data_IF_419999469476
#
_entry.id   IF_419999469476
#
_cell.length_a   1.000
_cell.length_b   1.000
_cell.length_c   1.000
_cell.angle_alpha   90.00
_cell.angle_beta   90.00
_cell.angle_gamma   90.00
#
_symmetry.space_group_name_H-M   'P 1'
#
loop_
_entity.id
_entity.type
_entity.pdbx_description
1 polymer ?
#
# COMPACT_ATOMS: atom_id res chain seq x y z
N UNK A 1 -9.69 1.27 -29.55
CA UNK A 1 -9.97 1.32 -27.97
C UNK A 1 -9.29 2.42 -27.33
N UNK A 2 -9.47 2.95 -26.09
CA UNK A 2 -9.11 3.58 -25.27
C UNK A 2 -7.99 2.98 -24.51
N UNK A 3 -6.42 2.72 -24.66
CA UNK A 3 -5.66 2.42 -23.59
C UNK A 3 -6.16 2.87 -22.39
N UNK A 4 -6.03 1.22 -21.63
CA UNK A 4 -6.35 1.43 -20.02
C UNK A 4 -5.61 2.22 -19.30
N UNK A 5 -5.93 3.19 -17.85
CA UNK A 5 -5.21 3.70 -16.72
C UNK A 5 -4.27 2.33 -16.20
N UNK A 6 -3.31 2.41 -16.34
CA UNK A 6 -2.33 1.02 -14.82
C UNK A 6 -2.81 1.94 -13.99
N UNK A 7 -2.61 0.55 -13.41
CA UNK A 7 -2.51 0.81 -11.57
C UNK A 7 -2.17 -0.14 -11.10
N UNK A 8 -0.68 0.48 -10.14
CA UNK A 8 0.16 -0.29 -9.31
C UNK A 8 -0.47 -0.36 -7.77
N UNK A 9 -0.67 -1.52 -7.42
CA UNK A 9 -1.43 -1.55 -5.80
C UNK A 9 0.09 -1.95 -5.57
N UNK A 10 0.65 -1.64 -3.92
CA UNK A 10 1.69 -2.19 -3.12
C UNK A 10 1.30 -2.13 -1.80
N UNK A 11 1.11 -3.81 -1.43
CA UNK A 11 1.10 -3.90 -0.42
C UNK A 11 2.10 -4.91 0.27
N UNK A 12 2.61 -4.83 1.67
CA UNK A 12 3.55 -5.79 2.53
C UNK A 12 2.69 -6.90 2.95
N UNK A 13 1.27 -6.77 3.59
CA UNK A 13 1.26 -7.50 4.32
C UNK A 13 -0.16 -8.31 3.17
N UNK A 14 0.31 -9.34 2.74
CA UNK A 14 -0.91 -10.13 1.97
C UNK A 14 -1.67 -10.92 2.81
N UNK A 15 -2.23 -10.72 3.53
CA UNK A 15 -3.28 -11.95 4.78
C UNK A 15 -4.23 -10.80 5.52
N UNK A 16 -5.46 -11.77 6.23
CA UNK A 16 -6.33 -11.29 6.57
C UNK A 16 -7.42 -10.59 5.77
N UNK A 17 -7.87 -9.47 6.57
CA UNK A 17 -8.55 -8.31 6.14
C UNK A 17 -8.31 -7.51 4.92
N UNK A 18 -6.74 -7.53 4.77
CA UNK A 18 -6.25 -7.02 3.79
C UNK A 18 -6.29 -7.39 2.40
N UNK A 19 -6.01 -8.81 2.58
CA UNK A 19 -6.11 -9.59 1.46
C UNK A 19 -7.47 -9.63 0.81
N UNK A 20 -8.78 -9.95 1.45
CA UNK A 20 -9.99 -9.83 1.10
C UNK A 20 -10.51 -8.67 0.17
N UNK A 21 -10.03 -7.39 0.64
CA UNK A 21 -10.29 -6.10 0.43
C UNK A 21 -9.58 -6.13 -1.30
N UNK A 22 -8.07 -6.07 -1.07
CA UNK A 22 -7.20 -6.22 -2.33
C UNK A 22 -8.19 -7.18 -3.31
N UNK A 23 -8.36 -8.57 -2.95
CA UNK A 23 -9.24 -9.61 -4.33
C UNK A 23 -10.27 -8.55 -4.65
N UNK A 24 -10.91 -8.31 -3.96
CA UNK A 24 -12.43 -7.69 -4.26
C UNK A 24 -12.09 -6.32 -5.09
N UNK A 25 -10.66 -5.68 -4.74
CA UNK A 25 -10.85 -4.44 -5.16
C UNK A 25 -10.37 -4.43 -6.65
N UNK A 26 -9.43 -5.22 -6.99
CA UNK A 26 -8.65 -5.56 -7.83
C UNK A 26 -9.33 -6.47 -9.03
N UNK A 27 -10.32 -7.58 -8.45
CA UNK A 27 -11.15 -7.62 -9.89
C UNK A 27 -12.37 -6.69 -10.16
N UNK A 28 -12.55 -5.74 -9.54
CA UNK A 28 -13.58 -5.10 -10.01
C UNK A 28 -12.87 -4.37 -10.29
N UNK A 29 -11.85 -3.77 -10.19
CA UNK A 29 -10.95 -2.36 -11.38
C UNK A 29 -10.44 -3.06 -12.58
N UNK A 30 -10.18 -4.35 -13.33
CA UNK A 30 -9.96 -5.32 -13.67
C UNK A 30 -10.27 -4.62 -15.20
N UNK A 31 -11.95 -4.38 -15.06
CA UNK A 31 -12.35 -4.30 -16.02
C UNK A 31 -12.11 -2.61 -16.44
N UNK A 32 -11.80 -1.87 -16.36
CA UNK A 32 -11.23 -0.13 -16.46
C UNK A 32 -9.95 -0.07 -16.22
N UNK A 33 -9.15 -0.96 -15.98
CA UNK A 33 -7.33 -0.94 -15.63
C UNK A 33 -6.60 -2.11 -15.58
N UNK A 34 -5.67 -1.79 -15.76
CA UNK A 34 -4.56 -2.63 -16.31
C UNK A 34 -3.46 -2.55 -14.96
N UNK A 35 -4.79 -4.02 -14.31
CA UNK A 35 -3.80 -4.21 -12.51
C UNK A 35 -3.11 -4.38 -12.34
N UNK A 36 -2.02 -4.36 -11.34
CA UNK A 36 -0.39 -5.04 -11.60
C UNK A 36 -0.42 -4.62 -9.36
N UNK A 37 -0.38 -5.76 -8.75
CA UNK A 37 -0.07 -5.99 -7.20
C UNK A 37 1.06 -6.19 -6.96
N UNK A 38 2.06 -5.50 -6.59
CA UNK A 38 3.33 -5.49 -5.66
C UNK A 38 3.26 -6.09 -4.71
N UNK A 39 3.27 -7.42 -3.80
CA UNK A 39 3.15 -7.88 -2.91
C UNK A 39 4.13 -8.47 -2.17
N UNK A 40 3.74 -8.68 -0.70
CA UNK A 40 4.65 -9.26 0.18
C UNK A 40 4.17 -10.63 0.95
N UNK A 41 4.65 -11.93 0.54
CA UNK A 41 4.12 -13.18 1.40
C UNK A 41 4.79 -12.79 2.70
N UNK A 42 3.16 -13.36 3.04
CA UNK A 42 3.58 -13.73 4.79
C UNK A 42 3.10 -14.99 5.38
N UNK A 43 3.63 -15.94 6.38
CA UNK A 43 2.43 -16.70 6.92
C UNK A 43 1.02 -17.05 6.99
N UNK A 44 0.89 -15.66 6.44
CA UNK A 44 -1.39 -15.34 7.03
C UNK A 44 -1.14 -15.64 5.33
N UNK A 45 -0.44 -15.11 4.38
CA UNK A 45 -1.02 -15.62 3.20
C UNK A 45 -1.40 -16.79 2.37
N UNK A 46 -2.67 -16.87 1.92
CA UNK A 46 -2.81 -18.32 1.53
C UNK A 46 -1.96 -18.36 0.71
N UNK A 47 -1.98 -20.04 0.45
CA UNK A 47 -0.73 -20.46 -0.39
C UNK A 47 -1.12 -20.48 -2.02
N UNK A 48 -2.75 -20.99 -2.17
CA UNK A 48 -3.56 -20.45 -3.44
C UNK A 48 -3.75 -19.32 -3.66
N UNK A 49 -3.03 -18.03 -3.26
CA UNK A 49 -3.36 -16.54 -2.75
C UNK A 49 -3.42 -16.31 -4.37
N UNK A 50 -3.01 -16.69 -5.26
CA UNK A 50 -2.72 -16.30 -7.17
C UNK A 50 -4.50 -16.81 -7.65
N UNK A 51 -4.99 -18.06 -6.98
CA UNK A 51 -6.51 -18.41 -7.94
C UNK A 51 -7.60 -17.22 -7.12
N UNK A 52 -7.42 -16.63 -6.29
CA UNK A 52 -8.59 -15.59 -5.79
C UNK A 52 -8.57 -14.03 -7.21
N UNK A 53 -7.48 -13.94 -7.88
CA UNK A 53 -7.60 -12.86 -8.41
C UNK A 53 -8.13 -13.25 -9.91
N UNK A 54 -8.49 -12.44 -10.79
CA UNK A 54 -8.64 -12.40 -12.07
C UNK A 54 -7.29 -12.89 -12.80
N UNK A 55 -7.29 -13.32 -13.71
CA UNK A 55 -5.88 -13.37 -15.00
C UNK A 55 -5.82 -12.70 -15.33
N UNK A 56 -6.63 -11.46 -15.37
CA UNK A 56 -5.72 -9.89 -16.22
C UNK A 56 -5.27 -9.41 -14.92
N UNK A 57 -5.51 -9.56 -13.46
CA UNK A 57 -4.59 -9.17 -12.56
C UNK A 57 -2.91 -9.85 -12.77
N UNK A 58 -2.00 -8.65 -12.78
CA UNK A 58 -0.63 -9.47 -12.74
C UNK A 58 -0.49 -9.19 -11.21
N UNK A 59 0.30 -10.24 -10.85
CA UNK A 59 0.98 -10.48 -9.25
C UNK A 59 2.81 -10.40 -9.37
N UNK A 60 3.16 -9.41 -8.58
CA UNK A 60 4.60 -9.26 -8.70
C UNK A 60 5.26 -9.68 -7.20
N UNK A 61 5.88 -10.75 -6.74
CA UNK A 61 6.57 -10.62 -5.51
C UNK A 61 7.53 -9.74 -4.97
N UNK A 62 7.31 -8.83 -4.08
CA UNK A 62 8.29 -7.92 -3.38
C UNK A 62 9.25 -9.00 -2.34
N UNK A 63 10.38 -9.50 -2.60
CA UNK A 63 11.30 -10.31 -1.64
C UNK A 63 11.89 -9.51 -0.38
N UNK A 64 11.92 -8.75 -0.64
CA UNK A 64 12.60 -8.25 0.55
C UNK A 64 11.45 -6.99 1.55
N UNK A 65 10.21 -6.84 1.03
CA UNK A 65 9.21 -7.06 2.22
C UNK A 65 9.15 -7.91 3.28
N UNK A 66 9.25 -6.79 4.64
CA UNK A 66 9.18 -7.54 6.09
C UNK A 66 8.25 -7.08 7.41
N UNK A 67 7.46 -7.87 8.17
CA UNK A 67 7.02 -6.91 9.31
C UNK A 67 7.47 -5.72 9.96
N UNK A 68 8.30 -6.16 10.58
CA UNK A 68 9.54 -4.94 11.43
C UNK A 68 9.87 -4.34 10.40
N UNK A 69 10.47 -2.62 11.37
CA UNK A 69 11.60 -2.45 10.77
C UNK A 69 12.95 -3.10 10.65
N UNK A 70 13.30 -2.68 9.07
CA UNK A 70 14.30 -3.54 8.77
C UNK A 70 15.32 -2.56 7.89
N UNK A 71 16.14 -2.04 8.33
CA UNK A 71 16.82 -0.81 7.42
C UNK A 71 17.18 -1.36 5.53
N UNK A 72 18.11 -2.24 5.88
CA UNK A 72 18.22 -2.85 4.71
C UNK A 72 17.63 -3.59 3.79
N UNK A 73 16.66 -4.35 4.47
CA UNK A 73 15.52 -4.97 3.62
C UNK A 73 14.55 -3.52 3.31
N UNK A 74 13.99 -2.61 3.93
CA UNK A 74 13.61 -1.67 3.67
C UNK A 74 14.14 -0.80 2.08
N UNK A 75 15.51 -0.42 2.44
CA UNK A 75 16.55 -0.53 1.29
C UNK A 75 16.08 -0.82 -0.13
N UNK A 76 16.57 -2.10 0.08
CA UNK A 76 16.24 -3.51 -0.90
C UNK A 76 14.82 -3.19 -1.84
N UNK A 77 14.10 -3.29 -1.10
CA UNK A 77 12.22 -3.59 -1.16
C UNK A 77 12.11 -1.97 -1.91
N UNK A 78 12.84 -0.96 -1.49
CA UNK A 78 12.55 0.40 -2.45
C UNK A 78 13.14 -0.19 -3.79
N UNK A 79 14.22 -0.29 -4.18
CA UNK A 79 14.91 -0.82 -5.42
C UNK A 79 13.90 -1.37 -6.24
N UNK A 80 13.66 -2.64 -5.77
CA UNK A 80 12.29 -3.70 -5.97
C UNK A 80 11.24 -2.69 -6.59
N UNK A 81 10.70 -1.66 -5.79
CA UNK A 81 9.47 -1.16 -6.29
C UNK A 81 9.57 -0.56 -6.96
N UNK A 82 10.89 0.29 -7.48
CA UNK A 82 11.18 1.44 -8.84
C UNK A 82 11.46 0.26 -10.09
N UNK A 83 12.28 -0.60 -9.93
CA UNK A 83 12.16 -1.80 -10.67
C UNK A 83 10.73 -2.42 -11.26
N UNK A 84 10.18 -2.29 -10.40
CA UNK A 84 8.62 -2.90 -10.78
C UNK A 84 7.83 -1.71 -11.89
N UNK A 85 7.63 -0.31 -10.93
CA UNK A 85 7.60 0.74 -11.13
C UNK A 85 8.01 1.33 -12.72
N UNK A 86 8.84 1.05 -12.90
CA UNK A 86 9.55 0.98 -14.08
C UNK A 86 8.84 0.18 -15.41
N UNK A 87 9.03 -0.90 -14.63
CA UNK A 87 8.23 -1.94 -15.77
C UNK A 87 7.05 -1.57 -16.36
N UNK A 88 6.42 -1.24 -15.13
CA UNK A 88 4.85 -1.17 -15.06
C UNK A 88 4.37 -0.14 -16.13
N UNK A 89 4.85 1.12 -15.44
CA UNK A 89 4.78 2.15 -16.53
C UNK A 89 3.43 2.77 -15.38
N UNK A 90 3.07 3.08 -14.20
CA UNK A 90 1.88 3.41 -13.77
C UNK A 90 1.17 4.50 -13.93
N UNK A 91 -0.04 5.05 -14.14
CA UNK A 91 -0.56 6.52 -14.40
C UNK A 91 -1.03 6.51 -12.46
N UNK A 92 -0.96 5.56 -11.88
CA UNK A 92 -1.78 5.35 -10.64
C UNK A 92 -0.95 4.82 -9.53
N UNK A 93 -0.91 4.94 -8.03
CA UNK A 93 -0.26 4.04 -7.46
C UNK A 93 -1.06 4.13 -5.91
N UNK A 94 -1.52 2.79 -5.83
CA UNK A 94 -2.30 2.97 -4.70
C UNK A 94 -1.38 1.89 -3.70
N UNK A 95 -1.08 2.66 -2.27
CA UNK A 95 0.08 1.89 -0.90
C UNK A 95 -1.58 1.70 0.03
N UNK A 96 -1.01 0.24 0.32
CA UNK A 96 -1.83 -0.36 1.58
C UNK A 96 -1.16 -0.83 2.70
N UNK A 97 -1.11 -0.68 3.62
CA UNK A 97 -0.54 -0.77 4.82
C UNK A 97 0.42 0.80 5.26
N UNK A 98 0.60 0.37 6.88
CA UNK A 98 1.52 1.68 7.05
C UNK A 98 2.75 1.45 6.70
N UNK A 99 2.94 0.24 6.28
CA UNK A 99 4.85 -0.06 5.94
C UNK A 99 5.02 0.14 4.43
N UNK A 100 4.01 -0.52 3.78
CA UNK A 100 4.64 -0.03 2.12
C UNK A 100 3.91 1.03 2.37
N UNK A 101 3.15 1.78 2.56
CA UNK A 101 2.72 3.28 2.55
C UNK A 101 3.68 4.25 3.01
N UNK A 102 4.52 3.94 3.93
CA UNK A 102 6.09 4.99 4.52
C UNK A 102 6.87 4.33 3.46
N UNK A 103 7.26 3.32 3.01
CA UNK A 103 7.97 2.81 1.91
C UNK A 103 7.65 3.49 0.52
N UNK A 104 6.74 3.45 0.10
CA UNK A 104 5.63 4.32 -1.28
C UNK A 104 5.92 5.18 -1.15
N UNK A 105 5.53 6.18 -0.07
CA UNK A 105 5.45 7.76 -0.13
C UNK A 105 6.72 8.47 -0.01
N UNK A 106 7.74 7.89 0.61
CA UNK A 106 9.52 8.21 0.45
C UNK A 106 9.96 7.63 -0.92
N UNK A 107 9.77 6.23 -1.88
CA UNK A 107 10.26 5.96 -3.26
C UNK A 107 9.09 7.07 -3.90
N UNK A 108 7.98 7.03 -4.26
CA UNK A 108 7.62 7.95 -5.55
C UNK A 108 7.32 9.18 -5.07
N UNK A 109 7.07 10.01 -5.85
CA UNK A 109 6.58 10.99 -6.14
C UNK A 109 5.21 11.63 -6.87
N UNK A 110 4.24 12.06 -5.33
CA UNK A 110 2.60 12.77 -6.13
C UNK A 110 2.18 13.32 -6.88
N UNK A 111 3.91 14.10 -7.57
CA UNK A 111 4.09 15.12 -8.67
C UNK A 111 4.14 14.08 -10.56
N UNK A 112 4.62 13.02 -9.77
CA UNK A 112 4.53 12.00 -11.12
C UNK A 112 3.64 11.19 -11.23
N UNK A 113 3.25 10.91 -10.22
CA UNK A 113 2.01 9.51 -9.91
C UNK A 113 0.77 10.32 -9.02
N UNK A 114 -0.44 9.92 -9.76
CA UNK A 114 -1.66 9.54 -8.98
C UNK A 114 -1.62 9.20 -7.50
N UNK A 115 -1.07 9.57 -6.32
CA UNK A 115 -0.82 8.32 -5.63
C UNK A 115 -2.15 8.27 -4.55
N UNK A 116 -2.69 7.31 -3.62
CA UNK A 116 -2.94 6.97 -2.89
C UNK A 116 -2.75 5.51 -1.46
N UNK A 117 -3.38 6.03 -0.37
CA UNK A 117 -2.78 5.23 0.92
C UNK A 117 -3.87 4.63 1.40
N UNK A 118 -4.07 3.54 1.44
CA UNK A 118 -5.06 3.08 2.47
C UNK A 118 -4.57 2.40 3.62
N UNK A 119 -4.71 2.93 5.08
CA UNK A 119 -3.46 2.45 6.34
C UNK A 119 -4.01 1.03 6.54
N UNK A 120 -5.23 0.64 6.92
CA UNK A 120 -5.84 -0.75 6.82
C UNK A 120 -5.38 -1.06 8.13
N UNK A 121 -5.66 0.02 9.45
CA UNK A 121 -5.22 0.00 10.39
C UNK A 121 -3.90 0.64 10.81
N UNK A 122 -3.67 1.64 11.48
CA UNK A 122 -2.37 2.08 11.69
C UNK A 122 -1.44 2.02 12.83
N UNK A 123 -0.34 1.56 12.28
CA UNK A 123 0.54 0.90 12.96
C UNK A 123 0.46 1.34 14.46
N UNK A 124 0.65 2.86 14.52
CA UNK A 124 0.85 3.27 15.67
C UNK A 124 0.00 3.17 16.46
N UNK A 125 -1.16 2.95 16.34
CA UNK A 125 -2.32 2.45 16.84
C UNK A 125 -2.73 0.99 17.64
N UNK A 126 -1.55 0.18 16.84
CA UNK A 126 -1.49 -0.89 17.63
C UNK A 126 -1.42 -0.90 19.00
N UNK A 127 -2.48 -2.12 19.82
CA UNK A 127 -2.34 -2.19 21.04
C UNK A 127 -0.69 -3.02 21.74
N UNK A 128 -0.29 -3.69 21.49
CA UNK A 128 0.73 -4.60 21.60
C UNK A 128 2.40 -4.51 21.35
N UNK A 129 2.23 -2.94 21.09
CA UNK A 129 3.38 -2.21 20.63
C UNK A 129 4.01 -1.15 21.68
N UNK A 130 5.50 -1.11 22.22
CA UNK A 130 5.89 -0.41 23.43
C UNK A 130 5.89 1.39 23.12
N UNK A 131 5.89 2.08 23.92
CA UNK A 131 5.61 3.53 23.79
C UNK A 131 5.94 4.03 22.65
N UNK A 132 7.80 3.67 23.06
CA UNK A 132 8.50 4.37 21.81
C UNK A 132 8.79 3.66 20.35
N UNK A 133 8.20 2.85 20.20
CA UNK A 133 7.42 2.45 18.99
C UNK A 133 6.24 2.93 18.27
N UNK A 134 5.57 2.96 19.25
CA UNK A 134 4.14 4.07 18.81
C UNK A 134 4.60 5.30 18.35
N UNK A 135 5.40 5.95 19.44
CA UNK A 135 6.13 7.38 18.62
C UNK A 135 7.00 7.40 17.77
N UNK A 136 7.55 6.27 16.85
CA UNK A 136 8.11 6.33 16.41
C UNK A 136 7.57 6.30 14.87
N UNK A 137 6.46 5.18 14.63
CA UNK A 137 5.51 5.31 13.71
C UNK A 137 4.45 6.29 13.57
N UNK A 138 4.21 6.90 14.72
CA UNK A 138 3.89 8.49 14.69
C UNK A 138 4.26 9.12 13.65
N UNK A 139 5.55 9.41 14.38
CA UNK A 139 6.62 10.64 13.37
C UNK A 139 6.77 10.03 12.14
N UNK A 140 6.96 9.01 11.19
CA UNK A 140 7.00 8.23 10.27
C UNK A 140 5.82 8.24 9.57
N UNK A 141 4.55 8.70 10.12
CA UNK A 141 3.08 8.55 9.58
C UNK A 141 2.78 10.38 8.69
N UNK A 142 3.66 10.92 10.12
CA UNK A 142 3.33 12.63 10.05
C UNK A 142 4.11 13.41 9.39
N UNK A 143 5.26 12.40 8.61
CA UNK A 143 6.18 12.84 7.81
C UNK A 143 5.89 12.38 6.26
N UNK A 144 5.67 11.30 6.58
CA UNK A 144 4.99 10.69 4.95
C UNK A 144 3.70 11.11 4.61
N UNK A 145 2.43 11.88 5.96
CA UNK A 145 1.53 12.11 5.78
C UNK A 145 1.25 13.76 4.89
N UNK A 146 2.59 13.90 5.06
CA UNK A 146 3.16 15.66 4.39
C UNK A 146 3.24 15.60 3.17
N UNK A 147 3.74 14.13 2.33
CA UNK A 147 3.63 14.07 0.93
C UNK A 147 2.45 13.94 -0.08
N UNK A 148 2.39 14.46 -1.29
CA UNK A 148 1.43 14.53 -1.94
C UNK A 148 0.55 13.21 -2.23
N UNK A 149 0.13 12.68 -1.59
CA UNK A 149 -0.82 11.21 -1.53
C UNK A 149 -2.65 11.41 -1.17
N UNK A 150 -3.18 10.90 -1.53
CA UNK A 150 -4.50 11.07 -1.18
C UNK A 150 -4.47 9.65 0.01
N UNK A 151 -5.39 10.17 1.27
CA UNK A 151 -5.60 8.96 2.10
C UNK A 151 -6.67 8.61 2.01
N UNK A 152 -7.05 7.11 1.89
CA UNK A 152 -8.53 6.77 1.76
C UNK A 152 -8.59 5.76 3.08
N UNK A 153 -9.42 6.12 3.59
CA UNK A 153 -9.73 5.49 5.13
C UNK A 153 -10.91 4.24 5.08
N UNK A 154 -10.44 3.49 5.71
CA UNK A 154 -11.59 2.51 5.19
C UNK A 154 -12.93 2.61 6.33
N UNK A 155 -12.50 3.40 7.26
CA UNK A 155 -13.28 3.50 8.56
C UNK A 155 -13.35 5.04 9.39
N UNK A 156 -14.42 5.52 9.60
CA UNK A 156 -14.58 6.37 10.55
C UNK A 156 -13.62 6.83 11.34
N UNK A 157 -12.93 5.99 12.30
CA UNK A 157 -12.10 5.90 13.29
C UNK A 157 -10.17 6.19 12.47
N UNK A 158 -10.69 5.50 11.65
CA UNK A 158 -8.98 5.73 10.44
C UNK A 158 -9.14 6.97 9.82
N UNK A 159 -10.29 7.50 9.51
CA UNK A 159 -10.66 8.81 8.47
C UNK A 159 -9.94 9.93 9.74
N UNK A 160 -10.47 9.89 10.69
CA UNK A 160 -10.14 10.62 11.95
C UNK A 160 -8.86 10.89 12.34
N UNK A 161 -8.14 9.77 12.18
CA UNK A 161 -6.64 9.51 12.51
C UNK A 161 -5.84 10.03 11.59
N UNK A 162 -6.49 9.55 9.83
CA UNK A 162 -5.71 9.76 8.82
C UNK A 162 -6.01 11.61 8.86
N UNK A 163 -7.19 12.36 8.95
CA UNK A 163 -6.76 13.73 9.13
C UNK A 163 -6.20 14.59 9.78
N UNK A 164 -5.56 14.11 11.21
CA UNK A 164 -4.65 14.29 11.60
C UNK A 164 -3.52 14.80 11.34
N UNK A 165 -3.09 13.92 10.45
CA UNK A 165 -1.30 13.94 9.67
C UNK A 165 -1.71 13.75 8.63
N UNK A 166 -2.63 13.75 7.52
CA UNK A 166 -2.12 14.04 6.46
C UNK A 166 -2.65 14.95 5.51
N UNK A 167 -2.31 15.39 4.71
CA UNK A 167 -2.56 16.93 3.93
C UNK A 167 -3.91 16.49 2.99
N UNK A 168 -4.10 15.79 3.08
CA UNK A 168 -5.41 15.23 1.88
C UNK A 168 -5.89 13.66 2.26
N UNK A 169 -6.99 13.77 3.17
CA UNK A 169 -8.15 12.41 3.20
C UNK A 169 -9.04 12.37 2.43
N UNK A 170 -9.15 11.57 2.39
CA UNK A 170 -10.74 11.34 1.75
C UNK A 170 -11.33 10.18 1.96
N UNK A 171 -12.46 10.16 2.96
CA UNK A 171 -13.06 9.10 3.20
C UNK A 171 -14.09 8.53 2.41
N UNK A 172 -13.89 6.96 2.45
CA UNK A 172 -14.48 5.75 1.39
C UNK A 172 -15.61 5.55 2.37
N UNK A 173 -16.87 5.17 2.12
CA UNK A 173 -17.96 4.51 2.53
C UNK A 173 -18.42 3.54 1.88
#
# INVERSE_FOLDING_TARGET
MKEKRKILHIVEAMGGGVFTYLVELANGMCEEFDVTIALGIRSETPENYKSYFDERVSLVEVENFTRGLNPVKDLKACIELKKIANKVQPDIIHLHSSKAGAIGRMVFSGRKYTMFFTPHGYSFLMEDISGLKRKIYKVIEKICGRRNCITVACGESEWEQGSKIAKKSTFYK
#
